data_IF_874602052845
#
_entry.id   IF_874602052845
#
_cell.length_a   1.000
_cell.length_b   1.000
_cell.length_c   1.000
_cell.angle_alpha   90.00
_cell.angle_beta   90.00
_cell.angle_gamma   90.00
#
_symmetry.space_group_name_H-M   'P 1'
#
loop_
_entity.id
_entity.type
_entity.pdbx_description
1 polymer ?
#
# COMPACT_ATOMS: atom_id res chain seq x y z
N UNK A 1 12.63 -28.87 -0.05
CA UNK A 1 12.92 -28.13 1.32
C UNK A 1 12.08 -28.53 2.06
N UNK A 2 12.61 -28.47 3.72
CA UNK A 2 12.52 -28.92 5.34
C UNK A 2 11.10 -27.95 5.15
N UNK A 3 10.15 -28.59 5.95
CA UNK A 3 8.96 -27.86 6.61
C UNK A 3 9.34 -26.88 7.29
N UNK A 4 10.54 -26.99 8.31
CA UNK A 4 11.45 -25.73 9.50
C UNK A 4 11.37 -24.68 8.51
N UNK A 5 12.01 -25.10 7.15
CA UNK A 5 12.61 -23.65 6.56
C UNK A 5 11.08 -22.78 5.60
N UNK A 6 10.10 -23.54 5.79
CA UNK A 6 9.22 -23.52 5.20
C UNK A 6 8.38 -21.78 6.26
N UNK A 7 8.69 -22.56 7.73
CA UNK A 7 7.97 -21.97 8.25
C UNK A 7 8.51 -20.86 8.97
N UNK A 8 10.42 -20.91 8.36
CA UNK A 8 10.78 -19.65 8.64
C UNK A 8 10.68 -18.68 8.19
N UNK A 9 10.60 -18.66 6.74
CA UNK A 9 10.16 -17.94 5.32
C UNK A 9 8.91 -17.28 5.72
N UNK A 10 7.82 -18.22 5.81
CA UNK A 10 6.67 -17.45 6.27
C UNK A 10 6.28 -16.86 7.74
N UNK A 11 7.48 -16.91 8.55
CA UNK A 11 7.61 -16.17 9.63
C UNK A 11 8.17 -14.67 9.39
N UNK A 12 9.30 -14.66 8.72
CA UNK A 12 10.21 -13.32 8.18
C UNK A 12 8.61 -12.69 7.26
N UNK A 13 8.02 -13.54 6.88
CA UNK A 13 7.17 -12.53 5.59
C UNK A 13 6.09 -12.13 6.41
N UNK A 14 5.13 -12.51 7.43
CA UNK A 14 4.74 -12.12 8.29
C UNK A 14 5.17 -10.88 9.24
N UNK A 15 6.42 -10.90 9.50
CA UNK A 15 6.89 -9.87 10.25
C UNK A 15 7.40 -8.38 9.24
N UNK A 16 7.96 -8.84 8.39
CA UNK A 16 8.05 -8.12 7.24
C UNK A 16 7.03 -7.08 6.87
N UNK A 17 5.73 -7.90 6.81
CA UNK A 17 4.35 -6.66 5.97
C UNK A 17 3.83 -6.72 7.47
N UNK A 18 3.84 -6.77 8.54
CA UNK A 18 3.82 -6.37 10.15
C UNK A 18 4.48 -5.17 9.98
N UNK A 19 5.79 -4.74 9.23
CA UNK A 19 6.86 -3.44 9.85
C UNK A 19 6.10 -2.19 8.85
N UNK A 20 5.54 -2.94 7.58
CA UNK A 20 5.23 -2.25 6.59
C UNK A 20 3.50 -1.32 7.15
N UNK A 21 2.50 -2.47 7.75
CA UNK A 21 1.90 -1.70 8.25
C UNK A 21 1.59 -0.32 9.78
N UNK A 22 3.02 -0.89 10.23
CA UNK A 22 3.30 -0.37 11.48
C UNK A 22 3.89 0.85 10.79
N UNK A 23 4.72 0.81 9.88
CA UNK A 23 5.18 2.30 9.30
C UNK A 23 3.94 3.19 8.53
N UNK A 24 3.18 2.59 7.81
CA UNK A 24 2.05 3.76 7.42
C UNK A 24 1.44 4.26 8.34
N UNK A 25 1.01 3.50 9.52
CA UNK A 25 0.21 4.22 10.83
C UNK A 25 1.05 5.08 11.91
N UNK A 26 2.14 4.83 11.72
CA UNK A 26 3.20 5.95 12.46
C UNK A 26 3.96 7.00 11.89
N UNK A 27 4.19 6.99 10.50
CA UNK A 27 4.49 8.16 9.72
C UNK A 27 3.64 9.24 9.69
N UNK A 28 4.25 10.27 9.86
CA UNK A 28 3.54 11.53 9.49
C UNK A 28 3.68 12.33 7.41
N UNK A 29 4.59 11.69 7.12
CA UNK A 29 4.88 11.86 5.69
C UNK A 29 4.10 11.55 4.67
N UNK A 30 3.48 12.19 4.08
CA UNK A 30 2.46 11.89 2.95
C UNK A 30 3.05 11.24 2.06
N UNK A 31 4.71 11.14 1.54
CA UNK A 31 5.25 10.56 0.83
C UNK A 31 5.83 9.18 1.28
N UNK A 32 5.68 9.22 2.32
CA UNK A 32 6.19 7.86 3.01
C UNK A 32 4.98 6.83 2.99
N UNK A 33 3.67 7.60 3.64
CA UNK A 33 2.63 6.92 3.44
C UNK A 33 1.85 6.08 2.33
N UNK A 34 2.29 7.10 1.51
CA UNK A 34 2.47 7.08 -0.63
C UNK A 34 2.89 5.47 -0.76
N UNK A 35 4.26 5.55 -0.46
CA UNK A 35 5.31 4.52 -0.68
C UNK A 35 5.09 2.97 0.28
N UNK A 36 5.10 2.77 0.89
CA UNK A 36 4.43 2.18 1.99
C UNK A 36 2.76 1.12 1.33
N UNK A 37 1.95 1.91 1.17
CA UNK A 37 0.25 1.74 0.77
C UNK A 37 1.14 1.11 -0.91
N UNK A 38 1.71 1.32 -1.68
CA UNK A 38 1.93 0.89 -2.52
C UNK A 38 3.35 -0.59 -2.38
N UNK A 39 3.65 -0.81 -1.50
CA UNK A 39 4.00 -1.68 -1.20
C UNK A 39 3.47 -2.76 -0.88
N UNK A 40 2.26 -2.64 0.41
CA UNK A 40 1.16 -3.07 0.72
C UNK A 40 0.24 -3.87 -0.51
N UNK A 41 -0.07 -2.82 -1.71
CA UNK A 41 -0.93 -3.14 -2.69
C UNK A 41 -0.04 -3.92 -3.69
N UNK A 42 1.64 -3.71 -4.19
CA UNK A 42 2.44 -5.16 -4.72
C UNK A 42 2.27 -6.41 -3.85
N UNK A 43 2.15 -6.22 -2.43
CA UNK A 43 2.23 -7.89 -2.27
C UNK A 43 0.90 -8.37 -1.80
N UNK A 44 -0.41 -7.56 -2.21
CA UNK A 44 -1.56 -7.71 -2.32
C UNK A 44 -1.82 -8.66 -3.70
N UNK A 45 -1.51 -8.30 -3.91
CA UNK A 45 -0.85 -9.27 -5.40
C UNK A 45 -1.14 -10.79 -6.03
N UNK A 46 0.22 -11.29 -4.97
CA UNK A 46 0.45 -12.18 -4.53
C UNK A 46 -0.93 -13.26 -3.58
N UNK A 47 -1.42 -14.65 -4.09
CA UNK A 47 -2.57 -14.72 -3.31
C UNK A 47 -1.69 -15.26 -2.07
N UNK A 48 -0.86 -15.69 -2.13
CA UNK A 48 0.31 -16.61 -1.09
C UNK A 48 0.06 -15.34 0.06
N UNK A 49 0.03 -13.89 0.10
CA UNK A 49 0.14 -12.95 1.20
C UNK A 49 -1.15 -13.27 1.86
N UNK A 50 -2.11 -13.59 1.12
CA UNK A 50 -3.40 -13.22 1.52
C UNK A 50 -3.98 -13.65 3.25
N UNK A 51 -3.14 -14.66 3.25
CA UNK A 51 -3.55 -14.51 4.83
C UNK A 51 -2.77 -14.29 5.77
N UNK A 52 -1.77 -13.54 5.46
CA UNK A 52 -0.87 -12.42 5.93
C UNK A 52 -1.43 -11.05 6.21
N UNK A 53 -2.30 -11.07 5.25
CA UNK A 53 -3.07 -9.37 5.12
C UNK A 53 -4.16 -9.21 5.84
N UNK A 54 -5.02 -10.74 5.69
CA UNK A 54 -6.09 -10.83 6.70
C UNK A 54 -5.68 -10.50 8.05
N UNK A 55 -5.03 -11.61 8.64
CA UNK A 55 -4.32 -11.10 10.09
C UNK A 55 -3.52 -9.66 10.30
N UNK A 56 -3.18 -9.32 9.45
CA UNK A 56 -2.66 -7.81 10.00
C UNK A 56 -4.03 -6.61 9.40
N UNK A 57 -4.82 -6.63 8.79
CA UNK A 57 -6.23 -6.19 8.57
C UNK A 57 -5.84 -5.08 8.10
N UNK A 58 -4.79 -5.34 6.84
CA UNK A 58 -4.70 -4.68 5.44
C UNK A 58 -5.48 -4.36 4.39
N UNK A 59 -6.59 -5.29 4.80
CA UNK A 59 -7.91 -5.10 3.80
C UNK A 59 -8.85 -4.33 4.31
N UNK A 60 -8.77 -3.55 5.49
CA UNK A 60 -9.41 -2.35 6.43
C UNK A 60 -8.37 -1.57 5.87
N UNK A 61 -7.34 -1.71 6.35
CA UNK A 61 -6.69 -0.31 5.89
C UNK A 61 -7.02 0.44 4.04
N UNK A 62 -6.76 -0.51 3.45
CA UNK A 62 -6.95 -0.42 2.18
C UNK A 62 -8.70 0.34 1.95
N UNK A 63 -9.02 -0.13 2.77
CA UNK A 63 -10.72 0.79 2.98
C UNK A 63 -10.98 1.80 3.46
N UNK A 64 -10.15 2.23 3.96
CA UNK A 64 -10.12 3.36 4.86
C UNK A 64 -9.30 4.27 3.97
N UNK A 65 -8.71 4.09 3.36
CA UNK A 65 -7.97 4.90 2.25
C UNK A 65 -8.43 5.58 1.00
N UNK A 66 -9.75 4.56 0.81
CA UNK A 66 -10.84 4.74 -0.67
C UNK A 66 -11.28 6.06 -0.12
N UNK A 67 -12.03 6.92 1.15
CA UNK A 67 -12.26 8.14 1.71
C UNK A 67 -10.96 9.48 2.25
N UNK A 68 -10.02 8.83 1.74
CA UNK A 68 -9.26 10.01 1.84
C UNK A 68 -9.28 10.96 0.73
N UNK A 69 -8.72 12.16 0.97
CA UNK A 69 -8.67 13.21 -0.13
C UNK A 69 -7.34 12.89 -1.09
N UNK A 70 -6.29 12.28 -0.45
CA UNK A 70 -4.91 12.24 -1.36
C UNK A 70 -5.82 10.93 -2.44
N UNK A 71 -5.87 11.42 -3.58
CA UNK A 71 -5.86 10.54 -4.48
C UNK A 71 -5.02 9.46 -4.93
N UNK A 72 -3.86 9.76 -5.14
CA UNK A 72 -2.52 8.68 -5.30
C UNK A 72 -3.09 7.52 -4.03
N UNK A 73 -3.16 7.51 -2.45
CA UNK A 73 -3.24 7.15 -1.82
C UNK A 73 -4.81 6.68 -2.37
N UNK A 74 -5.89 6.70 -2.86
CA UNK A 74 -7.02 6.14 -3.35
C UNK A 74 -6.80 5.12 -3.81
N UNK A 75 -5.92 5.45 -5.14
CA UNK A 75 -5.35 4.74 -6.47
C UNK A 75 -4.81 3.59 -5.57
N UNK A 76 -3.77 3.67 -4.84
CA UNK A 76 -3.09 2.46 -4.61
C UNK A 76 -4.14 1.55 -3.65
N UNK A 77 -5.13 2.01 -3.69
CA UNK A 77 -5.74 0.95 -2.37
C UNK A 77 -6.94 0.41 -2.83
N UNK A 78 -7.43 0.87 -4.17
CA UNK A 78 -8.03 -0.12 -5.52
C UNK A 78 -7.11 -1.05 -5.95
N UNK A 79 -6.09 -0.67 -5.85
CA UNK A 79 -4.79 -1.60 -6.51
C UNK A 79 -4.71 -1.03 -7.85
N UNK A 80 -4.93 -0.37 -8.27
CA UNK A 80 -3.68 0.60 -9.61
C UNK A 80 -2.37 0.47 -9.23
N UNK A 81 -1.92 0.56 -10.25
CA UNK A 81 -0.66 0.49 -10.23
C UNK A 81 -0.18 1.53 -11.29
N UNK A 82 -0.90 2.86 -10.72
CA UNK A 82 -0.33 3.69 -11.37
C UNK A 82 0.98 4.43 -10.95
N UNK A 83 1.96 4.60 -11.72
CA UNK A 83 3.52 5.64 -11.39
C UNK A 83 2.46 6.59 -11.15
N UNK A 84 3.33 7.34 -9.86
CA UNK A 84 2.67 8.68 -9.45
C UNK A 84 3.02 9.71 -10.47
N UNK A 85 1.30 10.19 -11.10
CA UNK A 85 1.36 10.90 -12.28
C UNK A 85 2.29 12.17 -12.27
N UNK A 86 3.36 12.22 -13.05
CA UNK A 86 4.38 13.16 -13.16
C UNK A 86 3.34 14.46 -13.51
N UNK A 87 2.14 14.72 -13.74
CA UNK A 87 1.02 15.74 -14.47
C UNK A 87 0.17 16.03 -13.24
N UNK A 88 0.38 16.58 -11.95
CA UNK A 88 -0.29 17.19 -11.05
C UNK A 88 0.43 19.00 -11.27
N UNK A 89 1.13 19.07 -12.37
CA UNK A 89 1.62 20.31 -12.45
C UNK A 89 0.62 20.93 -13.79
N UNK A 90 -0.54 22.06 -13.88
CA UNK A 90 -1.10 22.91 -15.02
C UNK A 90 -2.53 22.37 -14.61
N UNK A 91 -3.13 22.78 -13.65
CA UNK A 91 -4.27 23.16 -13.53
C UNK A 91 -4.60 24.23 -13.37
N UNK A 92 -3.83 25.11 -13.79
CA UNK A 92 -3.40 26.60 -13.46
C UNK A 92 -3.74 27.13 -15.08
N UNK A 93 -5.21 27.76 -14.91
CA UNK A 93 -5.61 28.73 -16.10
C UNK A 93 -5.66 28.59 -17.70
N UNK A 94 -7.21 27.89 -18.17
CA UNK A 94 -7.50 28.55 -19.55
C UNK A 94 -7.92 29.58 -19.37
N UNK A 95 -7.40 30.64 -19.84
CA UNK A 95 -7.60 31.65 -20.77
C UNK A 95 -9.34 31.51 -21.73
N UNK A 96 -10.21 32.09 -20.76
CA UNK A 96 -11.58 32.21 -21.57
C UNK A 96 -11.34 33.27 -22.53
N UNK A 97 -11.02 32.88 -24.07
CA UNK A 97 -11.43 34.10 -25.38
C UNK A 97 -12.32 33.96 -26.30
#
# INVERSE_FOLDING_TARGET
>A
MSQKQRDLLELGRLEYLQALVTEFQVTESPEAKEQVLANLANFAYDPKNYEYLRQLQVLDLFLDMLTEDNETLVEFAIGENTPPSPYNLQSDHIPQD
#
